data_IF_582839715235
#
_entry.id   IF_582839715235
#
_cell.length_a   1.000
_cell.length_b   1.000
_cell.length_c   1.000
_cell.angle_alpha   90.00
_cell.angle_beta   90.00
_cell.angle_gamma   90.00
#
_symmetry.space_group_name_H-M   'P 1'
#
loop_
_entity.id
_entity.type
_entity.pdbx_description
1 polymer ?
#
# COMPACT_ATOMS: atom_id res chain seq x y z
N UNK A 1 -63.68 23.74 11.58
CA UNK A 1 -64.77 23.39 10.93
C UNK A 1 -64.23 21.57 10.16
N UNK A 2 -64.76 20.51 10.61
CA UNK A 2 -64.56 19.20 10.91
C UNK A 2 -64.53 18.52 9.03
N UNK A 3 -63.66 17.79 8.65
CA UNK A 3 -63.46 16.84 7.90
C UNK A 3 -62.70 15.81 7.76
N UNK A 4 -61.58 14.74 8.57
CA UNK A 4 -62.50 12.98 8.20
C UNK A 4 -61.48 13.09 7.30
N UNK A 5 -60.28 12.23 8.12
CA UNK A 5 -59.79 10.66 7.63
C UNK A 5 -60.98 9.83 6.28
N UNK A 6 -59.72 9.48 5.62
CA UNK A 6 -60.50 7.74 4.60
C UNK A 6 -59.17 6.72 4.86
N UNK A 7 -59.72 6.07 5.82
CA UNK A 7 -58.66 4.82 5.67
C UNK A 7 -59.46 3.35 4.91
N UNK A 8 -59.06 2.75 4.38
CA UNK A 8 -59.79 2.01 3.58
C UNK A 8 -58.78 0.86 2.74
N UNK A 9 -58.73 -0.32 3.49
CA UNK A 9 -57.43 -1.35 3.02
C UNK A 9 -58.56 -2.58 2.11
N UNK A 10 -57.91 -3.10 1.38
CA UNK A 10 -58.37 -4.87 1.05
C UNK A 10 -56.63 -5.42 0.84
N UNK A 11 -56.45 -6.28 1.46
CA UNK A 11 -56.71 -7.73 1.90
C UNK A 11 -55.93 -8.43 0.64
N UNK A 12 -55.50 -9.43 0.68
CA UNK A 12 -55.37 -10.92 1.46
C UNK A 12 -54.14 -11.45 -0.50
N UNK A 13 -53.32 -11.90 -0.02
CA UNK A 13 -52.57 -12.58 -0.86
C UNK A 13 -51.86 -13.73 -0.51
N UNK A 14 -52.09 -14.59 0.80
CA UNK A 14 -51.07 -15.23 1.18
C UNK A 14 -51.45 -16.77 0.34
N UNK A 15 -50.23 -16.96 -0.29
CA UNK A 15 -50.08 -19.05 -0.92
C UNK A 15 -48.59 -18.93 -1.03
N UNK A 16 -48.50 -19.65 0.12
CA UNK A 16 -47.69 -20.26 0.41
C UNK A 16 -46.43 -20.76 -0.60
N UNK A 17 -45.33 -21.29 -1.07
CA UNK A 17 -44.32 -21.84 -1.16
C UNK A 17 -43.14 -22.36 -0.13
N UNK A 18 -43.55 -23.44 0.74
CA UNK A 18 -42.40 -24.42 1.03
C UNK A 18 -42.03 -25.22 1.02
N UNK A 19 -40.36 -24.77 0.48
CA UNK A 19 -40.00 -26.53 0.82
C UNK A 19 -38.53 -26.35 -0.18
N UNK A 20 -37.26 -26.23 0.21
CA UNK A 20 -36.16 -27.06 -0.20
C UNK A 20 -35.34 -26.51 1.13
N UNK A 21 -35.20 -26.92 2.76
CA UNK A 21 -34.39 -26.72 3.33
C UNK A 21 -33.54 -28.45 3.13
N UNK A 22 -32.63 -28.62 2.52
CA UNK A 22 -31.87 -29.62 2.32
C UNK A 22 -30.54 -29.08 1.15
N UNK A 23 -29.72 -28.81 1.78
CA UNK A 23 -28.10 -29.10 1.22
C UNK A 23 -27.22 -28.07 1.55
N UNK A 24 -26.97 -27.76 3.19
CA UNK A 24 -25.70 -27.18 3.63
C UNK A 24 -25.68 -28.40 5.55
N UNK A 25 -25.59 -29.48 5.00
CA UNK A 25 -25.09 -30.14 5.97
C UNK A 25 -23.65 -30.63 5.66
N UNK A 26 -22.98 -29.97 5.90
CA UNK A 26 -21.09 -29.89 5.91
C UNK A 26 -20.59 -28.81 6.89
N UNK A 27 -20.34 -28.79 8.10
CA UNK A 27 -19.94 -28.21 9.10
C UNK A 27 -18.06 -28.10 9.05
N UNK A 28 -17.79 -28.91 8.03
CA UNK A 28 -16.10 -28.39 7.54
C UNK A 28 -14.85 -29.78 8.50
N UNK A 29 -16.32 -30.23 9.41
CA UNK A 29 -14.96 -31.35 10.23
C UNK A 29 -15.27 -32.34 9.41
N UNK A 30 -15.35 -33.07 8.81
CA UNK A 30 -15.01 -34.22 7.76
C UNK A 30 -14.30 -33.83 7.13
N UNK A 31 -13.20 -34.24 6.60
CA UNK A 31 -12.56 -34.55 5.20
C UNK A 31 -13.18 -35.89 4.55
N UNK A 32 -12.64 -35.11 3.10
CA UNK A 32 -13.36 -35.76 1.98
C UNK A 32 -12.37 -37.68 2.18
N UNK A 33 -12.96 -38.55 1.65
CA UNK A 33 -11.75 -39.83 1.26
C UNK A 33 -10.62 -38.91 0.61
N UNK A 34 -9.36 -39.83 0.70
CA UNK A 34 -8.89 -39.67 -0.64
C UNK A 34 -8.65 -40.60 -1.51
N UNK A 35 -8.77 -39.61 -2.82
CA UNK A 35 -8.67 -40.35 -4.20
C UNK A 35 -8.01 -41.53 -4.49
N UNK A 36 -7.99 -42.07 -5.24
CA UNK A 36 -7.56 -43.29 -5.60
C UNK A 36 -5.66 -43.27 -6.16
N UNK A 37 -5.86 -41.88 -6.66
CA UNK A 37 -4.68 -41.10 -6.90
C UNK A 37 -3.56 -40.58 -6.35
N UNK A 38 -4.00 -40.53 -5.00
CA UNK A 38 -3.13 -40.13 -3.31
C UNK A 38 -2.21 -41.26 -2.72
N UNK A 39 -1.77 -41.87 -3.45
CA UNK A 39 -0.71 -43.04 -2.59
C UNK A 39 0.60 -42.13 -2.25
N UNK A 40 0.99 -41.46 -2.51
CA UNK A 40 1.86 -40.04 -2.02
C UNK A 40 2.40 -39.95 -0.89
N UNK A 41 3.16 -40.64 -0.25
CA UNK A 41 3.38 -40.30 1.51
C UNK A 41 4.81 -39.26 1.04
N UNK A 42 5.12 -38.24 1.69
CA UNK A 42 5.90 -37.38 1.78
C UNK A 42 6.44 -37.86 2.74
N UNK A 43 7.64 -37.88 1.84
CA UNK A 43 8.82 -38.47 2.66
C UNK A 43 9.78 -37.15 4.06
N UNK A 44 9.20 -37.08 5.21
CA UNK A 44 9.75 -35.88 5.81
C UNK A 44 11.37 -36.63 6.06
N UNK A 45 12.97 -36.78 5.91
CA UNK A 45 13.61 -36.48 6.71
C UNK A 45 13.94 -36.08 7.74
N UNK A 46 13.87 -37.60 8.74
CA UNK A 46 14.64 -37.23 10.14
C UNK A 46 15.79 -37.06 10.06
N UNK A 47 16.52 -35.89 10.53
CA UNK A 47 17.87 -35.82 10.77
C UNK A 47 17.92 -36.65 12.29
N UNK A 48 18.64 -38.15 11.90
CA UNK A 48 18.81 -38.67 13.57
C UNK A 48 20.11 -38.05 13.27
N UNK A 49 20.26 -36.74 14.30
CA UNK A 49 21.80 -36.83 14.79
C UNK A 49 22.14 -38.26 15.72
N UNK A 50 23.50 -38.74 15.01
CA UNK A 50 23.87 -39.97 16.45
C UNK A 50 25.09 -39.24 16.74
N UNK A 51 24.77 -38.71 18.16
CA UNK A 51 25.95 -38.20 19.04
C UNK A 51 27.12 -39.73 18.76
N UNK A 52 28.36 -39.47 18.13
CA UNK A 52 29.46 -40.31 18.61
C UNK A 52 30.06 -39.30 19.78
N UNK A 53 29.97 -39.73 20.59
CA UNK A 53 31.35 -39.56 22.41
C UNK A 53 32.49 -39.61 21.42
N UNK A 54 33.31 -39.16 21.37
CA UNK A 54 34.80 -39.36 20.81
C UNK A 54 35.79 -37.80 21.65
N UNK A 55 36.07 -38.12 22.66
CA UNK A 55 36.45 -36.40 22.54
C UNK A 55 38.06 -35.98 22.09
N UNK A 56 37.73 -35.22 21.32
CA UNK A 56 38.60 -34.92 20.41
C UNK A 56 38.80 -33.22 20.62
N UNK A 57 40.00 -32.78 20.84
CA UNK A 57 40.28 -31.56 21.22
C UNK A 57 40.23 -30.20 20.30
N UNK A 58 39.54 -29.12 20.66
CA UNK A 58 39.11 -28.01 20.38
C UNK A 58 40.85 -27.68 19.33
N UNK A 59 40.52 -27.76 18.36
CA UNK A 59 41.15 -27.37 16.97
C UNK A 59 40.45 -26.37 16.15
N UNK A 60 40.89 -25.16 16.34
CA UNK A 60 39.51 -24.10 15.78
C UNK A 60 39.58 -23.96 14.27
N UNK A 61 37.95 -24.07 14.35
CA UNK A 61 37.16 -24.13 13.15
C UNK A 61 37.59 -23.54 12.15
N UNK A 62 38.06 -22.94 11.13
CA UNK A 62 38.64 -21.98 10.26
C UNK A 62 37.13 -21.64 9.75
N UNK A 63 36.46 -20.33 10.21
CA UNK A 63 35.84 -19.34 9.53
C UNK A 63 34.42 -19.79 9.13
N UNK A 64 33.59 -19.91 10.35
CA UNK A 64 31.85 -20.08 9.88
C UNK A 64 32.12 -18.64 8.92
N UNK A 65 31.71 -18.84 7.95
CA UNK A 65 31.58 -17.59 6.34
C UNK A 65 30.29 -16.90 6.81
N UNK A 66 30.37 -15.95 7.97
CA UNK A 66 29.30 -14.93 8.63
C UNK A 66 28.79 -14.57 6.32
N UNK A 67 27.38 -15.24 6.26
CA UNK A 67 26.92 -15.19 4.47
C UNK A 67 26.98 -13.43 5.04
N UNK A 68 27.71 -12.32 4.22
CA UNK A 68 27.78 -11.17 4.37
C UNK A 68 25.90 -10.64 4.29
N UNK A 69 24.84 -10.39 4.99
CA UNK A 69 23.98 -9.26 4.44
C UNK A 69 24.34 -8.60 3.55
N UNK A 70 23.84 -9.01 1.90
CA UNK A 70 23.85 -8.13 1.56
C UNK A 70 22.44 -6.67 1.76
N UNK A 71 23.57 -5.76 1.76
CA UNK A 71 22.40 -4.78 2.32
C UNK A 71 21.77 -4.40 0.94
N UNK A 72 20.38 -4.51 1.06
CA UNK A 72 19.76 -3.89 0.24
C UNK A 72 19.07 -2.38 0.07
N UNK A 73 19.81 -1.67 -0.74
CA UNK A 73 19.34 -0.07 -0.57
C UNK A 73 18.14 0.49 -0.56
N UNK A 74 17.45 1.23 -0.08
CA UNK A 74 15.97 1.29 0.08
C UNK A 74 16.00 2.55 -1.24
N UNK A 75 15.06 1.71 -2.69
CA UNK A 75 14.91 2.57 -3.55
C UNK A 75 13.04 2.36 -3.85
N UNK A 76 12.97 3.14 -4.81
CA UNK A 76 11.54 3.49 -5.01
C UNK A 76 11.85 3.50 -6.84
N UNK A 77 10.55 2.48 -7.02
CA UNK A 77 10.34 1.91 -8.36
C UNK A 77 8.82 3.10 -8.54
N UNK A 78 9.00 3.59 -9.95
CA UNK A 78 7.88 4.16 -10.69
C UNK A 78 7.74 3.96 -12.13
N UNK A 79 6.41 3.74 -12.60
CA UNK A 79 6.45 3.63 -14.06
C UNK A 79 7.54 4.30 -14.93
N UNK A 80 8.35 5.31 -14.54
CA UNK A 80 9.51 5.84 -15.60
C UNK A 80 10.55 5.52 -14.94
N UNK A 81 11.99 6.01 -15.46
CA UNK A 81 13.20 5.90 -14.43
C UNK A 81 13.45 7.81 -14.24
N UNK A 82 14.20 7.78 -13.12
CA UNK A 82 14.66 9.27 -12.97
C UNK A 82 14.60 10.19 -13.71
N UNK A 83 14.42 11.40 -13.89
CA UNK A 83 14.21 12.34 -14.69
C UNK A 83 12.93 12.03 -16.26
N UNK A 84 12.85 10.72 -16.30
CA UNK A 84 11.84 10.22 -17.28
C UNK A 84 10.56 11.20 -17.31
N UNK A 85 9.56 10.73 -18.58
CA UNK A 85 8.50 11.58 -18.44
C UNK A 85 7.32 10.79 -18.23
N UNK A 86 6.47 11.80 -17.16
CA UNK A 86 4.83 11.17 -16.90
C UNK A 86 4.01 10.65 -17.28
N UNK A 87 3.66 9.52 -17.41
CA UNK A 87 2.23 9.34 -18.65
C UNK A 87 1.17 10.44 -18.48
N UNK A 88 0.31 10.49 -19.58
CA UNK A 88 -0.96 11.80 -19.72
C UNK A 88 -1.64 11.12 -18.58
N UNK A 89 -1.86 9.29 -18.51
CA UNK A 89 -2.88 9.33 -17.32
C UNK A 89 -3.04 9.98 -15.90
N UNK A 90 -1.69 10.00 -15.81
CA UNK A 90 -1.60 10.56 -14.75
C UNK A 90 -1.71 12.03 -14.07
N UNK A 91 -1.89 12.49 -15.23
CA UNK A 91 -1.88 14.58 -15.21
C UNK A 91 -3.24 14.58 -15.60
N UNK A 92 -3.51 16.17 -15.29
CA UNK A 92 -4.69 16.92 -15.37
C UNK A 92 -5.08 16.93 -16.43
N UNK A 93 -4.30 16.48 -17.91
CA UNK A 93 -4.94 16.08 -19.13
C UNK A 93 -5.23 15.04 -19.05
N UNK A 94 -5.55 14.20 -18.72
CA UNK A 94 -5.64 12.54 -18.72
C UNK A 94 -6.68 12.14 -17.50
N UNK A 95 -6.70 10.82 -17.09
CA UNK A 95 -7.64 10.57 -16.02
C UNK A 95 -7.16 11.15 -14.30
N UNK A 96 -6.14 10.97 -14.60
CA UNK A 96 -5.51 12.38 -13.06
C UNK A 96 -5.68 11.07 -11.97
N UNK A 97 -5.28 9.57 -12.51
CA UNK A 97 -5.20 8.81 -11.34
C UNK A 97 -3.70 8.40 -10.72
N UNK A 98 -3.73 8.03 -9.54
CA UNK A 98 -2.41 7.80 -9.09
C UNK A 98 -1.22 7.25 -9.65
N UNK A 99 0.26 7.47 -9.90
CA UNK A 99 0.85 5.90 -10.10
C UNK A 99 0.98 4.73 -9.30
N UNK A 100 1.10 3.95 -9.93
CA UNK A 100 1.38 2.65 -9.22
C UNK A 100 3.14 2.96 -9.03
N UNK A 101 3.18 2.66 -7.64
CA UNK A 101 4.58 2.88 -6.59
C UNK A 101 4.71 1.44 -6.09
N UNK A 102 6.11 1.15 -6.30
CA UNK A 102 6.46 -0.17 -5.23
C UNK A 102 8.52 0.43 -4.52
N UNK A 103 8.95 -0.51 -3.85
CA UNK A 103 10.14 0.18 -3.17
C UNK A 103 10.46 -1.23 -2.68
N UNK A 104 11.85 -1.62 -2.70
CA UNK A 104 12.36 -2.44 -2.02
C UNK A 104 13.18 -1.45 -0.76
N UNK A 105 14.07 -2.24 0.19
CA UNK A 105 14.77 -2.50 0.81
C UNK A 105 14.25 -1.53 2.18
N UNK A 106 13.29 -1.45 2.48
CA UNK A 106 12.80 -0.40 3.51
C UNK A 106 13.36 -0.68 4.64
N UNK A 107 14.16 -0.42 5.82
CA UNK A 107 14.93 -0.37 6.79
C UNK A 107 14.21 -1.23 8.20
N UNK A 108 14.76 -2.62 8.24
CA UNK A 108 14.04 -3.56 9.04
C UNK A 108 13.43 -3.11 10.40
N UNK A 109 14.18 -1.49 10.63
CA UNK A 109 13.36 -1.07 11.76
C UNK A 109 12.51 0.48 11.28
N UNK A 110 11.91 0.04 10.35
CA UNK A 110 11.02 0.62 9.84
C UNK A 110 9.41 0.21 9.76
N UNK A 111 8.96 0.72 10.88
CA UNK A 111 7.12 0.53 11.15
C UNK A 111 6.51 0.98 10.61
N UNK A 112 6.82 1.90 9.56
CA UNK A 112 5.72 3.13 8.11
C UNK A 112 6.45 3.12 7.03
N UNK A 113 5.86 3.12 6.17
CA UNK A 113 6.47 3.85 4.79
C UNK A 113 5.54 5.09 4.39
N UNK A 114 6.31 6.32 4.20
CA UNK A 114 5.16 7.37 3.37
C UNK A 114 5.58 7.72 2.31
N UNK A 115 5.11 8.33 1.70
CA UNK A 115 5.64 9.55 0.21
C UNK A 115 5.10 10.58 -0.14
N UNK A 116 5.85 11.58 -0.36
CA UNK A 116 5.24 13.11 -0.43
C UNK A 116 5.97 13.43 -2.03
N UNK A 117 4.97 14.09 -2.41
CA UNK A 117 5.01 14.34 -4.13
C UNK A 117 4.97 15.90 -4.07
N UNK A 118 6.47 16.22 -4.74
CA UNK A 118 6.08 17.83 -4.62
C UNK A 118 6.97 18.17 -5.90
N UNK A 119 5.70 19.18 -6.67
CA UNK A 119 6.48 20.18 -7.99
C UNK A 119 7.21 21.19 -7.48
N UNK A 120 8.83 20.37 -8.10
CA UNK A 120 9.94 21.72 -7.45
C UNK A 120 9.98 22.84 -8.49
N UNK A 121 9.54 23.01 -9.69
CA UNK A 121 9.61 23.89 -10.19
C UNK A 121 8.28 24.94 -9.70
N UNK A 122 7.57 24.59 -8.58
CA UNK A 122 6.30 25.06 -8.05
C UNK A 122 6.19 25.92 -6.64
N UNK A 123 7.62 26.39 -6.25
CA UNK A 123 7.98 26.15 -4.81
C UNK A 123 7.09 24.95 -4.26
N UNK A 124 8.03 23.70 -4.22
CA UNK A 124 7.89 22.59 -3.94
C UNK A 124 6.21 22.25 -3.28
N UNK A 125 5.60 22.77 -4.30
CA UNK A 125 3.85 22.51 -4.40
C UNK A 125 3.38 21.12 -4.07
N UNK A 126 3.12 20.66 -3.49
CA UNK A 126 2.40 19.93 -2.43
C UNK A 126 1.39 18.76 -3.58
N UNK A 127 1.76 17.72 -4.36
CA UNK A 127 0.86 16.89 -5.23
C UNK A 127 -0.05 16.10 -4.43
N UNK A 128 0.81 15.31 -3.46
CA UNK A 128 -0.12 14.22 -2.70
C UNK A 128 1.23 13.76 -1.99
N UNK A 129 0.37 13.50 -0.67
CA UNK A 129 1.36 13.55 0.92
C UNK A 129 0.22 11.71 0.95
N UNK A 130 1.32 10.84 1.71
CA UNK A 130 0.47 9.41 1.80
C UNK A 130 1.48 8.77 2.78
N UNK A 131 0.40 8.23 4.05
CA UNK A 131 1.65 7.79 5.03
C UNK A 131 0.46 6.72 5.71
N UNK A 132 0.98 5.91 6.57
CA UNK A 132 0.81 4.43 7.15
C UNK A 132 0.82 3.48 5.78
N UNK A 133 1.68 3.28 5.00
CA UNK A 133 2.11 1.86 4.19
C UNK A 133 2.78 1.13 4.69
N UNK A 134 2.12 -0.10 4.64
CA UNK A 134 3.29 -1.37 5.55
C UNK A 134 4.20 -1.55 4.41
N UNK A 135 5.94 -1.33 5.36
CA UNK A 135 6.82 -1.93 4.72
C UNK A 135 6.62 -3.38 4.39
N UNK A 136 5.83 -4.25 4.75
CA UNK A 136 5.88 -5.30 4.16
C UNK A 136 4.73 -6.09 3.22
N UNK A 137 4.61 -4.58 2.96
CA UNK A 137 3.29 -4.93 1.53
C UNK A 137 4.37 -3.54 0.14
N UNK A 138 4.97 -4.12 -0.11
CA UNK A 138 5.94 -2.85 -0.94
C UNK A 138 5.64 -2.35 -2.47
N UNK A 139 4.25 -2.23 -2.62
CA UNK A 139 3.46 -1.51 -3.25
C UNK A 139 2.26 -0.64 -3.04
N UNK A 140 1.74 0.27 -3.95
CA UNK A 140 0.60 0.72 -4.49
C UNK A 140 0.09 0.48 -5.00
N UNK A 141 -1.01 -0.13 -5.96
CA UNK A 141 -1.99 -0.17 -6.86
C UNK A 141 -1.95 1.21 -7.69
N UNK A 142 -2.42 1.33 -9.24
CA UNK A 142 -2.26 2.58 -9.60
C UNK A 142 -3.86 2.93 -8.95
N UNK A 143 -3.98 4.33 -9.07
CA UNK A 143 -5.24 4.98 -8.32
C UNK A 143 -6.07 4.36 -6.83
N UNK A 144 -4.63 3.28 -6.61
CA UNK A 144 -5.64 3.19 -5.39
C UNK A 144 -4.86 3.80 -3.73
N UNK A 145 -5.71 3.43 -2.40
CA UNK A 145 -5.23 3.72 -1.34
C UNK A 145 -5.43 2.75 -0.61
N UNK A 146 -4.61 1.87 -0.35
CA UNK A 146 -4.41 1.31 0.48
C UNK A 146 -4.77 0.91 2.21
N UNK A 147 -5.92 -0.18 2.64
CA UNK A 147 -6.99 0.37 3.90
C UNK A 147 -5.43 0.70 5.15
N UNK A 148 -5.87 1.38 5.67
CA UNK A 148 -5.76 1.60 7.04
C UNK A 148 -4.28 3.00 6.48
N UNK A 149 -3.95 3.41 4.87
CA UNK A 149 -3.11 4.52 4.74
C UNK A 149 -3.84 5.83 5.34
N UNK A 150 -3.08 6.91 5.66
CA UNK A 150 -3.37 8.72 5.68
C UNK A 150 -3.24 9.14 4.31
N UNK A 151 -4.47 9.75 4.25
CA UNK A 151 -3.92 10.82 2.78
C UNK A 151 -3.74 12.24 3.88
N UNK A 152 -2.94 13.14 3.27
CA UNK A 152 -3.21 14.51 3.45
C UNK A 152 -4.06 15.60 2.83
N UNK A 153 -4.15 16.68 2.94
CA UNK A 153 -4.52 17.23 2.11
C UNK A 153 -3.43 17.85 1.17
N UNK A 154 -3.67 17.97 -0.08
CA UNK A 154 -2.90 18.80 -1.46
C UNK A 154 -3.22 20.09 -1.11
N UNK A 155 -1.41 20.73 -2.07
CA UNK A 155 -1.28 22.19 -2.37
C UNK A 155 -3.14 22.38 -2.92
N UNK A 156 -3.60 21.14 -3.90
CA UNK A 156 -4.81 22.39 -4.53
C UNK A 156 -6.48 22.46 -3.26
N UNK A 157 -5.76 22.33 -2.20
CA UNK A 157 -6.95 22.63 -0.99
C UNK A 157 -7.12 23.89 -0.27
N UNK A 158 -8.28 24.47 -0.19
CA UNK A 158 -8.34 25.75 0.17
C UNK A 158 -9.86 25.24 0.93
N UNK A 159 -9.99 26.37 1.66
CA UNK A 159 -11.13 26.28 2.77
C UNK A 159 -12.67 26.38 1.87
N UNK A 160 -12.52 26.95 0.77
CA UNK A 160 -14.05 26.38 0.02
C UNK A 160 -14.06 25.22 -1.12
N UNK A 161 -12.89 24.78 -1.30
CA UNK A 161 -12.96 23.58 -1.78
C UNK A 161 -11.78 22.46 -1.44
N UNK A 162 -12.32 21.82 -0.56
CA UNK A 162 -10.98 20.88 0.31
C UNK A 162 -10.46 19.76 -0.86
N UNK A 163 -9.14 19.43 -0.43
CA UNK A 163 -8.83 18.25 -1.90
C UNK A 163 -7.67 17.74 -0.83
N UNK A 164 -8.20 16.37 -0.88
CA UNK A 164 -7.21 15.08 -0.23
C UNK A 164 -6.63 14.29 -1.38
N UNK A 165 -5.17 14.03 -1.21
CA UNK A 165 -4.80 12.51 -1.83
C UNK A 165 -4.45 13.08 -3.11
N UNK A 166 -3.94 12.11 -4.30
CA UNK A 166 -3.63 12.65 -4.95
C UNK A 166 -4.14 13.68 -6.31
N UNK A 167 -3.43 14.88 -6.91
CA UNK A 167 -3.58 15.51 -7.55
C UNK A 167 -2.56 15.39 -8.58
N UNK A 168 -2.79 15.13 -9.89
CA UNK A 168 -1.58 14.66 -10.87
C UNK A 168 -0.41 16.42 -11.31
N UNK A 169 0.04 16.29 -12.24
CA UNK A 169 1.01 17.14 -12.55
C UNK A 169 -0.46 17.92 -13.30
N UNK A 170 -0.04 19.47 -13.98
CA UNK A 170 -0.84 20.52 -14.14
C UNK A 170 -0.07 21.90 -14.71
N UNK A 171 1.46 21.43 -15.03
CA UNK A 171 2.32 22.86 -15.36
C UNK A 171 1.15 23.75 -16.11
N UNK A 172 1.84 24.65 -16.23
CA UNK A 172 1.19 26.16 -16.96
C UNK A 172 1.41 26.31 -18.30
N UNK A 173 0.53 26.23 -19.24
CA UNK A 173 0.80 26.37 -20.49
C UNK A 173 1.99 26.21 -21.00
N UNK A 174 3.40 25.61 -21.93
CA UNK A 174 4.68 26.08 -22.77
C UNK A 174 5.44 26.23 -21.29
N UNK A 175 5.51 25.49 -20.16
CA UNK A 175 6.67 25.09 -18.90
C UNK A 175 6.19 23.83 -19.23
N UNK A 176 7.51 22.82 -18.79
CA UNK A 176 7.74 22.04 -17.96
C UNK A 176 8.23 21.90 -17.13
N UNK A 177 7.59 20.84 -15.78
CA UNK A 177 7.85 20.87 -13.83
C UNK A 177 8.40 19.52 -14.12
N UNK A 178 8.81 19.64 -13.18
CA UNK A 178 9.81 18.31 -12.31
C UNK A 178 9.25 18.40 -10.91
N UNK A 179 8.39 16.93 -11.19
CA UNK A 179 7.72 16.29 -10.01
C UNK A 179 8.82 15.03 -9.27
N UNK A 180 8.74 15.52 -7.93
CA UNK A 180 9.99 14.81 -7.29
C UNK A 180 9.13 13.58 -6.26
N UNK A 181 9.36 12.66 -6.39
CA UNK A 181 8.38 11.31 -5.60
C UNK A 181 9.27 11.12 -4.50
N UNK A 182 9.19 11.60 -3.27
CA UNK A 182 10.09 11.34 -2.15
C UNK A 182 9.28 10.07 -1.34
N UNK A 183 9.81 8.90 -0.97
CA UNK A 183 9.59 7.86 -0.52
C UNK A 183 10.61 7.91 0.85
N UNK A 184 9.43 7.75 2.37
CA UNK A 184 10.65 7.70 3.39
C UNK A 184 9.92 6.41 4.28
N UNK A 185 11.22 5.35 5.02
CA UNK A 185 11.04 5.01 5.75
C UNK A 185 11.11 5.71 7.26
N UNK A 186 10.09 5.30 7.80
CA UNK A 186 9.81 5.76 9.12
C UNK A 186 9.55 4.81 10.64
N UNK A 187 10.75 5.27 11.52
CA UNK A 187 10.66 4.60 13.04
C UNK A 187 9.10 4.50 13.59
N UNK A 188 8.55 5.42 13.34
CA UNK A 188 7.34 5.50 14.44
C UNK A 188 5.69 5.13 13.15
N UNK A 189 4.90 5.65 13.65
CA UNK A 189 3.76 5.37 12.66
C UNK A 189 2.85 6.77 12.88
N UNK A 190 2.33 7.12 11.72
CA UNK A 190 1.76 8.50 12.23
C UNK A 190 0.57 8.72 12.52
N UNK A 191 0.46 9.27 13.33
CA UNK A 191 -1.25 9.23 14.28
C UNK A 191 -2.01 10.70 13.54
N UNK A 192 -2.07 11.02 12.51
CA UNK A 192 -2.65 12.46 11.91
C UNK A 192 -3.84 11.48 11.00
N UNK A 193 -5.02 12.39 10.86
CA UNK A 193 -5.62 12.35 10.50
C UNK A 193 -6.01 12.05 9.08
N UNK A 194 -6.67 11.28 8.42
CA UNK A 194 -6.53 11.75 6.75
C UNK A 194 -6.87 13.12 6.37
N UNK A 195 -6.85 13.95 5.63
CA UNK A 195 -7.20 15.29 5.94
C UNK A 195 -6.36 16.08 6.54
N UNK A 196 -5.01 15.99 7.12
CA UNK A 196 -4.54 16.87 8.18
C UNK A 196 -3.64 17.47 7.09
N UNK A 197 -3.09 18.67 7.16
CA UNK A 197 -3.00 19.56 5.96
C UNK A 197 -1.44 18.80 5.35
N UNK A 198 -0.97 19.56 4.15
CA UNK A 198 0.16 18.76 3.31
C UNK A 198 1.45 19.17 4.84
N UNK A 199 1.67 20.41 4.97
CA UNK A 199 2.73 20.61 6.10
C UNK A 199 2.41 19.82 7.59
N UNK A 200 1.70 19.76 8.33
CA UNK A 200 1.46 18.96 8.88
C UNK A 200 2.34 17.22 9.20
N UNK A 201 1.47 16.77 8.28
CA UNK A 201 1.68 15.15 7.46
C UNK A 201 3.42 15.48 7.11
N UNK A 202 3.53 16.18 6.52
CA UNK A 202 4.94 16.64 5.66
C UNK A 202 6.15 16.41 7.14
N UNK A 203 5.90 17.85 7.85
CA UNK A 203 6.56 17.54 9.00
C UNK A 203 6.56 16.46 9.96
N UNK A 204 5.55 15.79 9.94
CA UNK A 204 5.54 14.37 11.03
C UNK A 204 6.35 13.32 10.26
N UNK A 205 6.17 13.18 8.78
CA UNK A 205 7.23 12.09 8.21
C UNK A 205 8.26 12.66 8.44
N UNK A 206 9.05 14.11 8.02
CA UNK A 206 10.15 14.03 7.92
C UNK A 206 11.08 13.96 9.56
N UNK A 207 9.72 14.43 10.32
CA UNK A 207 10.56 13.99 11.77
C UNK A 207 10.73 12.60 12.28
N UNK A 208 10.05 11.49 11.39
CA UNK A 208 10.71 10.14 11.81
C UNK A 208 10.84 9.51 10.72
N UNK A 209 11.73 10.18 9.71
CA UNK A 209 12.68 9.37 8.87
C UNK A 209 13.55 9.20 9.06
N UNK A 210 13.76 7.51 9.07
CA UNK A 210 15.17 6.82 8.49
C UNK A 210 16.03 6.27 7.76
N UNK A 211 15.34 6.74 6.53
CA UNK A 211 15.70 6.33 5.02
C UNK A 211 14.72 7.00 4.18
N UNK A 212 15.32 7.62 2.78
CA UNK A 212 14.29 8.06 2.52
C UNK A 212 15.26 7.25 0.73
N UNK A 213 14.31 7.65 -0.56
CA UNK A 213 14.68 7.26 -1.97
C UNK A 213 13.57 8.12 -2.77
N UNK A 214 14.60 8.49 -3.49
CA UNK A 214 13.83 9.92 -4.45
C UNK A 214 13.91 9.55 -6.31
N UNK A 215 12.47 9.66 -6.79
CA UNK A 215 12.60 9.33 -8.62
C UNK A 215 11.90 10.77 -8.63
N UNK A 216 12.74 11.22 -9.91
CA UNK A 216 11.60 12.61 -10.33
C UNK A 216 11.08 12.54 -11.55
N UNK A 217 10.09 12.49 -12.04
CA UNK A 217 8.92 12.56 -13.32
C UNK A 217 9.03 13.91 -13.73
N UNK A 218 8.89 13.82 -15.39
CA UNK A 218 8.42 15.48 -15.43
C UNK A 218 7.39 15.34 -16.62
N UNK A 219 6.76 16.33 -16.54
CA UNK A 219 5.93 16.62 -17.07
C UNK A 219 5.62 18.08 -17.64
N UNK A 220 4.92 17.97 -18.88
CA UNK A 220 4.89 19.75 -19.78
C UNK A 220 4.97 19.47 -20.94
N UNK A 221 5.07 20.89 -21.62
CA UNK A 221 5.21 20.90 -23.43
C UNK A 221 6.65 22.24 -22.99
N UNK A 222 7.58 22.41 -23.57
CA UNK A 222 8.83 23.34 -23.20
C UNK A 222 8.02 24.46 -24.69
#
# INVERSE_FOLDING_TARGET
>A
MVRTSRITGVLLGCVLAVAALSACRHDGRTLRPALPTQDGSVFTPTTTTTIVDDAVQPSELPGATTTDAVAIAFSLQLPWADGGTIDTRFTCNGANVSPAISWIGASQNAVEVALVVTDTDADNFVHWVIAGLDPKNPSVSEGSVPVGAIEGANGFSTAAAPSVGWKGPCPPAGTTHHYRFSLYALEQQIELPTGSSAEDLVLAIDSSAIGAAQVTGVYGTP
#
